data_IF_001607072108
#
_entry.id   IF_001607072108
#
_cell.length_a   1.000
_cell.length_b   1.000
_cell.length_c   1.000
_cell.angle_alpha   90.00
_cell.angle_beta   90.00
_cell.angle_gamma   90.00
#
_symmetry.space_group_name_H-M   'P 1'
#
loop_
_entity.id
_entity.type
_entity.pdbx_description
1 polymer ?
#
# COMPACT_ATOMS: atom_id res chain seq x y z
N UNK A 1 13.16 -15.55 -9.80
CA UNK A 1 12.11 -14.63 -8.44
C UNK A 1 11.53 -13.38 -9.00
N UNK A 2 12.53 -12.87 -9.88
CA UNK A 2 12.41 -11.21 -10.78
C UNK A 2 11.13 -11.54 -11.31
N UNK A 3 10.86 -12.42 -12.30
CA UNK A 3 9.96 -12.58 -13.25
C UNK A 3 8.51 -12.36 -12.65
N UNK A 4 8.16 -13.17 -11.52
CA UNK A 4 7.32 -13.39 -10.25
C UNK A 4 6.85 -11.64 -9.49
N UNK A 5 7.74 -11.61 -9.39
CA UNK A 5 7.83 -9.75 -8.90
C UNK A 5 6.75 -9.03 -10.13
N UNK A 6 8.31 -9.08 -11.48
CA UNK A 6 7.51 -8.33 -12.35
C UNK A 6 5.71 -8.15 -12.48
N UNK A 7 5.55 -9.63 -12.87
CA UNK A 7 4.26 -9.42 -12.77
C UNK A 7 2.95 -9.28 -11.49
N UNK A 8 3.05 -9.23 -10.60
CA UNK A 8 2.47 -8.40 -9.27
C UNK A 8 2.81 -7.20 -9.78
N UNK A 9 3.68 -6.57 -9.69
CA UNK A 9 3.97 -5.38 -10.17
C UNK A 9 2.77 -5.03 -11.21
N UNK A 10 2.97 -5.41 -12.67
CA UNK A 10 2.30 -4.98 -13.19
C UNK A 10 0.35 -5.18 -12.93
N UNK A 11 0.35 -6.28 -12.44
CA UNK A 11 -1.16 -6.36 -12.20
C UNK A 11 -1.75 -5.17 -11.16
N UNK A 12 -0.90 -4.96 -10.08
CA UNK A 12 -1.50 -3.67 -8.51
C UNK A 12 -1.09 -2.50 -9.51
N UNK A 13 -0.71 -2.48 -10.49
CA UNK A 13 -0.57 -1.19 -11.34
C UNK A 13 -1.79 -1.06 -12.28
N UNK A 14 -1.99 -2.17 -12.98
CA UNK A 14 -3.32 -2.05 -13.59
C UNK A 14 -4.55 -2.09 -12.56
N UNK A 15 -4.67 -1.99 -11.55
CA UNK A 15 -6.04 -2.47 -10.93
C UNK A 15 -5.49 -0.83 -10.52
N UNK A 16 -4.64 0.18 -10.27
CA UNK A 16 -4.68 1.12 -9.48
C UNK A 16 -5.28 2.03 -10.57
N UNK A 17 -4.68 2.19 -11.90
CA UNK A 17 -4.92 3.00 -13.34
C UNK A 17 -6.55 2.69 -13.40
N UNK A 18 -7.28 1.27 -13.31
CA UNK A 18 -8.54 0.86 -13.89
C UNK A 18 -9.39 1.86 -12.93
N UNK A 19 -9.34 0.79 -11.38
CA UNK A 19 -9.94 1.58 -10.24
C UNK A 19 -10.56 2.55 -9.67
N UNK A 20 -8.95 3.38 -10.03
CA UNK A 20 -8.63 4.78 -9.37
C UNK A 20 -7.99 5.84 -10.27
N UNK A 21 -7.89 5.29 -11.16
CA UNK A 21 -7.38 6.44 -12.09
C UNK A 21 -5.67 7.06 -11.45
N UNK A 22 -5.29 6.48 -10.96
CA UNK A 22 -3.98 6.67 -10.12
C UNK A 22 -3.03 6.45 -10.85
N UNK A 23 -1.75 6.86 -10.65
CA UNK A 23 -0.41 6.55 -11.59
C UNK A 23 0.33 5.76 -10.89
N UNK A 24 0.98 4.56 -10.60
CA UNK A 24 1.96 4.21 -9.85
C UNK A 24 3.31 5.14 -10.11
N UNK A 25 4.43 5.93 -9.16
CA UNK A 25 5.51 6.03 -8.94
C UNK A 25 6.62 5.89 -9.17
N UNK A 26 7.40 5.42 -9.64
CA UNK A 26 8.87 5.14 -9.85
C UNK A 26 9.42 5.72 -8.69
N UNK A 27 9.05 6.89 -8.46
CA UNK A 27 9.88 8.06 -7.19
C UNK A 27 9.26 8.08 -6.10
N UNK A 28 9.83 7.66 -5.30
CA UNK A 28 9.15 7.83 -3.47
C UNK A 28 8.28 8.67 -3.23
N UNK A 29 7.29 8.78 -2.55
CA UNK A 29 6.37 10.14 -2.79
C UNK A 29 6.05 9.62 -1.07
N UNK A 30 4.95 10.77 -0.26
CA UNK A 30 4.25 10.36 0.70
C UNK A 30 3.35 9.21 0.98
N UNK A 31 2.67 8.91 -0.38
CA UNK A 31 1.32 8.04 -0.27
C UNK A 31 1.94 6.57 -0.98
N UNK A 32 1.16 5.75 -0.90
CA UNK A 32 1.51 4.06 -0.56
C UNK A 32 0.20 3.62 -0.83
N UNK A 33 0.24 2.66 -1.77
CA UNK A 33 -0.96 1.50 -1.81
C UNK A 33 -0.28 0.45 -1.13
N UNK A 34 -0.93 -0.01 -0.73
CA UNK A 34 -0.36 -1.64 0.47
C UNK A 34 -1.65 -2.56 -0.01
N UNK A 35 -1.06 -3.38 -0.44
CA UNK A 35 -1.59 -4.32 -1.44
C UNK A 35 -1.83 -5.43 -0.67
N UNK A 36 -3.27 -6.38 -0.78
CA UNK A 36 -3.51 -7.68 0.33
C UNK A 36 -3.58 -7.38 1.50
N UNK A 37 -3.98 -5.93 2.19
CA UNK A 37 -4.11 -5.37 3.00
C UNK A 37 -5.50 -4.26 2.96
N UNK A 38 -6.34 -4.67 2.62
CA UNK A 38 -7.84 -4.01 2.33
C UNK A 38 -8.95 -4.42 3.16
N UNK A 39 -10.09 -3.86 3.28
CA UNK A 39 -11.14 -4.61 3.71
C UNK A 39 -11.69 -5.79 3.59
N UNK A 40 -11.67 -6.50 2.46
CA UNK A 40 -11.30 -7.89 1.90
C UNK A 40 -10.86 -8.69 2.41
N UNK A 41 -9.82 -8.09 3.36
CA UNK A 41 -8.79 -9.30 3.57
C UNK A 41 -9.07 -9.04 5.40
N UNK A 42 -10.36 -8.73 5.96
CA UNK A 42 -10.51 -8.56 7.03
C UNK A 42 -9.87 -7.58 7.94
N UNK A 43 -9.40 -6.51 7.51
CA UNK A 43 -8.62 -5.36 8.42
C UNK A 43 -9.54 -4.62 8.06
N UNK A 44 -8.98 -3.60 9.67
CA UNK A 44 -9.96 -2.12 10.12
C UNK A 44 -8.78 -1.25 9.42
N UNK A 45 -9.20 0.05 9.76
CA UNK A 45 -8.11 1.56 10.01
C UNK A 45 -7.31 1.43 11.03
N UNK A 46 -8.07 0.76 12.21
CA UNK A 46 -6.82 0.30 13.48
C UNK A 46 -6.10 -0.54 13.25
N UNK A 47 -6.48 -1.35 12.53
CA UNK A 47 -5.31 -2.52 12.50
C UNK A 47 -4.24 -2.09 10.87
N UNK A 48 -4.74 -1.72 10.34
CA UNK A 48 -3.82 -1.16 9.43
C UNK A 48 -2.84 0.22 10.04
N UNK A 49 -3.28 0.94 11.11
CA UNK A 49 -2.42 2.03 11.71
C UNK A 49 -1.85 1.29 12.84
N UNK A 50 -1.67 0.74 13.13
CA UNK A 50 -1.38 -0.32 14.21
C UNK A 50 -0.15 -0.45 13.85
N UNK A 51 -0.43 -0.94 12.47
CA UNK A 51 1.40 -1.59 11.82
C UNK A 51 1.89 -0.57 11.34
N UNK A 52 1.47 0.28 10.94
CA UNK A 52 2.07 1.06 9.52
C UNK A 52 2.78 2.86 11.00
N UNK A 53 1.96 3.01 11.51
CA UNK A 53 2.72 4.11 12.60
C UNK A 53 4.03 3.68 13.19
N UNK A 54 4.19 2.93 13.00
CA UNK A 54 5.64 2.41 13.50
C UNK A 54 6.96 2.98 12.56
N UNK A 55 6.51 3.21 11.31
CA UNK A 55 7.64 3.66 10.47
C UNK A 55 7.56 5.31 10.41
N UNK A 56 6.53 5.92 11.01
CA UNK A 56 6.54 7.19 10.79
C UNK A 56 4.88 7.81 10.69
N UNK A 57 4.70 9.27 11.15
CA UNK A 57 3.36 9.30 11.29
C UNK A 57 2.44 9.48 9.83
N UNK A 58 1.49 8.67 10.40
CA UNK A 58 0.07 8.32 9.40
C UNK A 58 -0.67 9.88 9.38
N UNK A 59 -0.81 10.29 8.22
CA UNK A 59 -1.61 11.42 8.00
C UNK A 59 -2.77 11.11 7.42
N UNK A 60 -2.87 10.04 6.94
CA UNK A 60 -4.01 9.73 6.08
C UNK A 60 -4.58 8.02 5.62
N UNK A 61 -5.23 7.39 6.08
CA UNK A 61 -5.58 5.91 5.30
C UNK A 61 -6.87 5.78 4.82
N UNK A 62 -6.55 5.14 3.87
CA UNK A 62 -8.03 5.11 2.88
C UNK A 62 -8.34 4.05 2.86
N UNK A 63 -9.37 3.19 3.33
CA UNK A 63 -9.96 1.77 2.88
C UNK A 63 -11.04 1.77 2.03
N UNK A 64 -11.20 1.26 0.90
CA UNK A 64 -12.21 1.14 -0.13
C UNK A 64 -12.97 -0.16 0.19
N UNK A 65 -14.46 -0.04 0.25
CA UNK A 65 -15.49 -1.19 0.09
C UNK A 65 -15.01 -2.44 -1.15
N UNK A 66 -14.88 -3.33 -0.76
CA UNK A 66 -14.98 -4.90 -1.22
C UNK A 66 -13.44 -4.77 -2.39
N UNK A 67 -12.28 -4.22 -1.35
CA UNK A 67 -10.81 -4.13 -2.01
C UNK A 67 -10.25 -4.70 -1.20
N UNK A 68 -8.93 -5.54 -1.81
CA UNK A 68 -8.16 -5.93 -0.97
C UNK A 68 -7.12 -5.43 -0.79
N UNK A 69 -6.98 -4.09 -0.57
CA UNK A 69 -5.67 -3.07 -0.38
C UNK A 69 -6.21 -1.69 -0.14
N UNK A 70 -5.49 -0.83 0.35
CA UNK A 70 -5.72 0.53 1.08
C UNK A 70 -4.53 1.10 0.95
N UNK A 71 -5.04 2.56 1.06
CA UNK A 71 -3.80 3.66 0.84
C UNK A 71 -3.48 4.50 2.01
N UNK A 72 -1.91 4.45 2.21
CA UNK A 72 -1.77 5.58 3.27
C UNK A 72 -1.20 6.67 3.08
N UNK A 73 -1.32 7.49 3.76
CA UNK A 73 -0.32 8.84 3.24
C UNK A 73 0.53 9.10 4.69
N UNK A 74 1.56 9.65 4.63
CA UNK A 74 2.13 9.67 5.76
C UNK A 74 2.52 11.03 5.13
N UNK A 75 3.19 12.36 6.64
CA UNK A 75 3.18 13.50 6.46
C UNK A 75 4.40 14.06 5.83
N UNK A 76 5.81 12.84 5.79
CA UNK A 76 7.12 13.42 4.94
C UNK A 76 6.85 12.11 4.07
N UNK A 77 8.27 12.06 2.75
CA UNK A 77 8.06 11.18 1.63
C UNK A 77 9.40 10.12 2.57
N UNK A 78 10.02 10.69 3.51
CA UNK A 78 10.99 9.96 4.14
C UNK A 78 10.71 8.73 5.26
N UNK A 79 9.22 8.53 5.96
CA UNK A 79 8.31 7.76 6.79
C UNK A 79 7.74 6.93 5.81
N UNK A 80 7.40 7.50 4.26
CA UNK A 80 7.08 6.64 3.36
C UNK A 80 7.85 5.60 2.82
N UNK A 81 9.42 5.86 2.45
CA UNK A 81 10.67 5.66 2.15
C UNK A 81 10.93 4.09 3.63
N UNK A 82 11.52 4.47 4.93
CA UNK A 82 10.80 3.73 5.89
C UNK A 82 9.79 3.04 5.70
N UNK A 83 8.88 3.08 5.51
CA UNK A 83 7.68 1.91 5.59
C UNK A 83 8.30 0.42 4.26
N UNK A 84 8.15 1.25 3.12
CA UNK A 84 8.27 0.73 2.27
C UNK A 84 9.94 -0.09 2.58
N UNK A 85 10.77 0.22 2.69
CA UNK A 85 12.27 -0.14 2.98
C UNK A 85 11.86 -1.49 3.96
N UNK A 86 11.15 -1.04 5.11
CA UNK A 86 11.23 -2.21 5.97
C UNK A 86 9.83 -3.40 6.01
N UNK A 87 9.35 -2.82 4.60
CA UNK A 87 7.99 -4.14 4.54
C UNK A 87 7.56 -4.51 3.54
N UNK A 88 8.02 -4.13 2.51
CA UNK A 88 7.70 -4.71 1.01
C UNK A 88 8.04 -5.98 0.53
N UNK A 89 7.60 -6.66 0.37
CA UNK A 89 8.07 -8.06 0.17
C UNK A 89 8.18 -8.96 1.13
N UNK A 90 7.98 -8.62 2.66
CA UNK A 90 7.72 -9.24 3.74
C UNK A 90 6.49 -9.83 3.91
N UNK A 91 6.35 -10.92 5.02
CA UNK A 91 4.88 -11.48 5.17
C UNK A 91 4.37 -10.67 6.42
N UNK A 92 3.33 -10.91 6.22
CA UNK A 92 2.40 -9.46 7.10
C UNK A 92 1.29 -10.34 7.82
N UNK A 93 0.69 -9.86 9.00
CA UNK A 93 0.28 -10.72 9.62
C UNK A 93 -0.90 -11.07 9.72
N UNK A 94 -1.15 -11.40 8.66
CA UNK A 94 -2.72 -11.52 8.00
C UNK A 94 -2.24 -13.32 8.30
N UNK A 95 -3.32 -14.45 8.66
CA UNK A 95 -3.56 -15.80 8.44
C UNK A 95 -3.13 -16.57 7.71
N UNK A 96 -3.39 -16.04 6.23
CA UNK A 96 -2.50 -16.21 5.04
C UNK A 96 -1.81 -16.45 4.80
N UNK A 97 -0.46 -15.57 5.60
CA UNK A 97 0.92 -15.04 5.64
C UNK A 97 0.93 -14.65 4.26
N UNK A 98 0.55 -14.07 3.69
CA UNK A 98 0.31 -13.01 2.14
C UNK A 98 1.82 -11.93 2.61
N UNK A 99 2.38 -12.07 1.38
CA UNK A 99 3.62 -10.64 1.39
C UNK A 99 2.63 -9.18 1.29
N UNK A 100 3.27 -7.96 1.66
CA UNK A 100 3.09 -6.99 1.73
C UNK A 100 3.68 -6.67 0.38
N UNK A 101 3.08 -5.84 -0.59
CA UNK A 101 3.58 -5.47 -1.62
C UNK A 101 2.97 -3.74 -1.40
N UNK A 102 4.41 -3.18 -1.76
CA UNK A 102 3.64 -1.60 -1.27
C UNK A 102 4.18 -0.81 -2.98
N UNK A 103 3.17 0.13 -3.12
CA UNK A 103 3.56 0.40 -4.42
C UNK A 103 3.39 2.53 -4.17
N UNK A 104 4.53 3.05 -4.38
CA UNK A 104 4.02 4.55 -3.98
C UNK A 104 3.29 4.79 -5.64
N UNK A 105 2.52 6.09 -5.03
CA UNK A 105 1.43 6.63 -5.83
C UNK A 105 1.85 8.52 -6.19
N UNK A 106 1.45 8.82 -7.66
CA UNK A 106 1.11 9.92 -7.36
C UNK A 106 -0.17 10.25 -6.42
N UNK A 107 -0.45 11.58 -5.83
CA UNK A 107 -1.60 12.20 -5.28
C UNK A 107 -2.91 11.73 -6.26
N UNK A 108 -3.51 11.59 -6.13
CA UNK A 108 -4.60 10.92 -6.78
C UNK A 108 -5.62 12.27 -6.37
N UNK A 109 -6.41 12.73 -7.19
CA UNK A 109 -7.47 13.86 -7.01
C UNK A 109 -8.71 13.29 -6.15
N UNK A 110 -8.52 12.06 -5.73
CA UNK A 110 -9.16 10.97 -5.18
C UNK A 110 -9.42 11.17 -3.67
N UNK A 111 -9.60 12.06 -2.65
CA UNK A 111 -11.17 11.99 -2.36
C UNK A 111 -11.44 12.95 -1.25
#
# INVERSE_FOLDING_TARGET
MEQKLHKKRFKYESILKKDMNIEASSIPTKNLMVCNYGLVNGLSRKDVLQVFSQYGQVERIIMLPHKSYCFICYTNVQEAISAWDKVNWKVNSLPEQQLFYLIYTVSGNAY
#
